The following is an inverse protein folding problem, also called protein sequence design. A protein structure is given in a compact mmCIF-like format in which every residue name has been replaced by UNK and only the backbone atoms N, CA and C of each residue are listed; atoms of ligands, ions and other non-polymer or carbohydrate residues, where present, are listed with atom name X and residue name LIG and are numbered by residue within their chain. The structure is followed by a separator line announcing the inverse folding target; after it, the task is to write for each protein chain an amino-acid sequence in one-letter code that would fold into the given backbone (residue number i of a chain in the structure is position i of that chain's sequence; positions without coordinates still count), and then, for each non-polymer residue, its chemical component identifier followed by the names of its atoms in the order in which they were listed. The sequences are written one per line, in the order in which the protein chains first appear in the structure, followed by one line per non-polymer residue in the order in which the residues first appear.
data_IF_549636081777
#
_entry.id   IF_549636081777
#
_cell.length_a   1.000
_cell.length_b   1.000
_cell.length_c   1.000
_cell.angle_alpha   90.00
_cell.angle_beta   90.00
_cell.angle_gamma   90.00
#
_symmetry.space_group_name_H-M   'P 1'
#
loop_
_entity.id
_entity.type
_entity.pdbx_description
1 polymer ?
#
# COMPACT_ATOMS: atom_id res chain seq x y z
N UNK A 1 16.56 -55.18 -32.80
CA UNK A 1 16.41 -54.66 -31.40
C UNK A 1 15.39 -54.15 -31.39
N UNK A 2 13.84 -54.31 -31.53
CA UNK A 2 12.62 -53.89 -30.69
C UNK A 2 12.49 -52.97 -29.53
N UNK A 3 12.12 -51.43 -30.06
CA UNK A 3 12.27 -51.11 -28.78
C UNK A 3 10.70 -51.35 -28.01
N UNK A 4 10.89 -51.60 -26.49
CA UNK A 4 10.11 -51.73 -25.60
C UNK A 4 8.60 -50.94 -26.13
N UNK A 5 7.34 -51.94 -26.03
CA UNK A 5 6.24 -50.65 -26.36
C UNK A 5 5.82 -49.72 -25.30
N UNK A 6 6.53 -49.50 -24.23
CA UNK A 6 6.55 -48.74 -23.35
C UNK A 6 7.43 -47.52 -23.56
N UNK A 7 8.06 -47.17 -24.23
CA UNK A 7 8.74 -46.04 -24.82
C UNK A 7 8.27 -45.32 -26.38
N UNK A 8 7.55 -46.34 -27.10
CA UNK A 8 7.37 -46.55 -27.94
C UNK A 8 5.83 -45.45 -27.90
N UNK A 9 5.04 -45.74 -26.57
CA UNK A 9 3.80 -44.83 -26.01
C UNK A 9 3.81 -43.63 -25.32
N UNK A 10 5.11 -43.86 -24.36
CA UNK A 10 6.27 -42.83 -23.95
C UNK A 10 5.91 -41.34 -25.29
N UNK A 11 7.13 -41.80 -26.23
CA UNK A 11 7.61 -40.97 -27.07
C UNK A 11 6.23 -40.23 -28.21
N UNK A 12 5.28 -41.54 -28.44
CA UNK A 12 4.12 -40.73 -29.17
C UNK A 12 3.16 -40.13 -28.42
N UNK A 13 2.96 -39.49 -26.40
CA UNK A 13 2.10 -39.63 -25.56
C UNK A 13 3.49 -37.74 -25.69
N UNK A 14 4.26 -37.98 -26.39
CA UNK A 14 5.29 -36.51 -25.76
C UNK A 14 5.40 -35.89 -26.93
N UNK A 15 5.32 -36.51 -28.03
CA UNK A 15 4.81 -36.11 -29.11
C UNK A 15 3.75 -35.09 -29.78
N UNK A 16 2.39 -35.94 -28.87
CA UNK A 16 1.11 -35.30 -29.16
C UNK A 16 0.80 -34.12 -28.17
N UNK A 17 1.65 -34.24 -27.19
CA UNK A 17 1.75 -32.57 -26.14
C UNK A 17 2.55 -32.16 -27.15
N UNK A 18 3.58 -31.93 -27.31
CA UNK A 18 4.17 -30.76 -28.04
C UNK A 18 3.15 -30.19 -28.95
N UNK A 19 2.29 -31.00 -30.04
CA UNK A 19 1.51 -30.86 -31.11
C UNK A 19 0.23 -29.56 -30.97
N UNK A 20 0.24 -30.05 -29.28
CA UNK A 20 -0.72 -28.92 -28.70
C UNK A 20 -0.64 -27.94 -28.58
N UNK A 21 1.02 -27.37 -28.51
CA UNK A 21 1.41 -26.32 -28.45
C UNK A 21 1.82 -25.27 -29.42
N UNK A 22 1.36 -25.96 -31.06
CA UNK A 22 1.64 -24.85 -32.01
C UNK A 22 0.54 -24.07 -31.88
N UNK A 23 0.42 -22.88 -31.51
CA UNK A 23 -0.59 -21.62 -31.31
C UNK A 23 -0.04 -21.09 -32.28
N UNK A 24 -1.40 -20.92 -33.55
CA UNK A 24 -0.58 -20.18 -34.62
C UNK A 24 -0.50 -18.49 -33.88
N UNK A 25 0.47 -18.13 -33.97
CA UNK A 25 1.14 -16.66 -34.12
C UNK A 25 1.33 -16.44 -34.86
N UNK A 26 -0.06 -16.06 -35.78
CA UNK A 26 0.25 -15.44 -36.94
C UNK A 26 0.88 -13.73 -36.69
N UNK A 27 2.14 -13.49 -36.76
CA UNK A 27 2.33 -12.07 -36.39
C UNK A 27 2.67 -11.54 -37.72
N UNK A 28 1.87 -10.66 -38.01
CA UNK A 28 2.08 -9.60 -39.21
C UNK A 28 3.11 -9.33 -38.84
N UNK A 29 4.38 -9.50 -39.18
CA UNK A 29 5.61 -7.68 -39.84
C UNK A 29 5.45 -7.60 -38.92
N UNK A 30 6.70 -7.14 -37.48
CA UNK A 30 6.97 -6.05 -37.23
C UNK A 30 7.17 -5.14 -38.26
N UNK A 31 5.88 -4.05 -38.74
CA UNK A 31 5.96 -3.13 -39.55
C UNK A 31 7.36 -2.34 -38.39
N UNK A 32 8.31 -2.01 -38.95
CA UNK A 32 8.97 -0.56 -38.71
C UNK A 32 8.03 0.45 -38.57
N UNK A 33 7.72 1.09 -36.67
CA UNK A 33 6.72 1.85 -36.69
C UNK A 33 7.68 3.43 -36.98
N UNK A 34 7.33 3.85 -38.55
CA UNK A 34 7.89 5.02 -38.82
C UNK A 34 6.51 6.07 -38.15
N UNK A 35 7.14 6.73 -37.73
CA UNK A 35 6.58 7.73 -37.52
C UNK A 35 5.71 8.55 -38.70
N UNK A 36 4.27 8.61 -38.70
CA UNK A 36 3.75 9.32 -39.73
C UNK A 36 2.96 10.79 -39.71
N UNK A 37 2.91 11.14 -38.36
CA UNK A 37 3.19 12.89 -37.49
C UNK A 37 1.63 12.14 -37.11
N UNK A 38 0.93 13.00 -36.75
CA UNK A 38 -0.87 13.08 -36.66
C UNK A 38 -1.22 12.30 -37.36
N UNK A 39 -2.26 10.92 -36.83
CA UNK A 39 -2.86 10.14 -38.38
C UNK A 39 -4.42 10.87 -38.19
N UNK A 40 -4.52 11.54 -36.58
CA UNK A 40 -5.99 11.87 -36.50
C UNK A 40 -6.19 13.22 -35.71
N UNK A 41 -6.84 13.75 -34.96
CA UNK A 41 -7.22 14.65 -34.34
C UNK A 41 -7.12 14.39 -32.75
N UNK A 42 -6.84 15.10 -31.91
CA UNK A 42 -6.62 15.22 -30.25
C UNK A 42 -7.33 14.24 -29.54
N UNK A 43 -8.93 15.05 -29.84
CA UNK A 43 -9.86 13.78 -29.74
C UNK A 43 -10.08 12.56 -29.74
N UNK A 44 -9.82 12.58 -30.75
CA UNK A 44 -9.98 11.13 -31.71
C UNK A 44 -8.99 10.20 -31.31
N UNK A 45 -7.52 10.58 -30.49
CA UNK A 45 -6.42 9.89 -29.57
C UNK A 45 -7.40 9.51 -28.25
N UNK A 46 -7.97 10.59 -27.49
CA UNK A 46 -7.93 10.43 -26.13
C UNK A 46 -9.51 9.25 -26.30
N UNK A 47 -10.33 9.79 -27.25
CA UNK A 47 -11.65 9.10 -27.33
C UNK A 47 -11.04 7.17 -27.69
N UNK A 48 -9.89 7.38 -28.71
CA UNK A 48 -9.70 5.74 -28.83
C UNK A 48 -9.10 5.04 -27.29
N UNK A 49 -8.32 6.28 -26.76
CA UNK A 49 -7.67 5.53 -25.43
C UNK A 49 -8.80 5.05 -24.57
N UNK A 50 -9.53 5.94 -24.26
CA UNK A 50 -10.86 5.83 -23.32
C UNK A 50 -12.01 4.62 -23.92
N UNK A 51 -12.34 3.82 -24.61
CA UNK A 51 -12.57 2.98 -25.55
C UNK A 51 -11.60 1.84 -24.91
N UNK A 52 -10.28 1.97 -25.19
CA UNK A 52 -9.62 0.93 -24.35
C UNK A 52 -9.52 0.48 -23.27
N UNK A 53 -9.53 1.51 -22.98
CA UNK A 53 -9.29 1.51 -20.89
C UNK A 53 -10.86 0.87 -20.48
N UNK A 54 -11.56 1.15 -21.17
CA UNK A 54 -13.00 0.62 -20.84
C UNK A 54 -13.02 -0.77 -21.12
N UNK A 55 -12.33 -1.41 -21.81
CA UNK A 55 -11.91 -2.72 -22.42
C UNK A 55 -11.11 -2.97 -21.80
N UNK A 56 -10.13 -2.73 -20.60
CA UNK A 56 -9.12 -3.05 -19.89
C UNK A 56 -8.00 -3.50 -21.02
N UNK A 57 -7.84 -3.06 -22.39
CA UNK A 57 -6.81 -3.05 -23.20
C UNK A 57 -5.55 -1.88 -22.78
N UNK A 58 -5.27 -2.40 -21.87
CA UNK A 58 -3.66 -1.33 -21.43
C UNK A 58 -3.47 -0.74 -22.56
N UNK A 59 -2.61 -1.97 -23.47
CA UNK A 59 -1.45 -1.85 -24.46
C UNK A 59 -1.82 -1.37 -25.58
N UNK A 60 -3.43 -0.82 -26.06
CA UNK A 60 -3.97 0.31 -27.34
C UNK A 60 -4.15 1.60 -26.69
N UNK A 61 -4.37 1.13 -25.21
CA UNK A 61 -4.56 2.60 -24.53
C UNK A 61 -3.07 2.96 -24.45
N UNK A 62 -2.46 2.56 -24.11
CA UNK A 62 -0.66 3.52 -23.98
C UNK A 62 -0.38 3.77 -25.25
N UNK A 63 -0.68 3.10 -26.02
CA UNK A 63 -0.06 3.84 -27.78
C UNK A 63 -0.54 5.20 -27.65
N UNK A 64 -2.30 4.83 -27.53
CA UNK A 64 -3.14 5.80 -27.93
C UNK A 64 -2.92 7.18 -26.82
N UNK A 65 -2.38 7.37 -25.95
CA UNK A 65 -1.98 8.10 -24.95
C UNK A 65 -1.13 8.56 -25.17
N UNK A 66 0.32 7.96 -25.74
CA UNK A 66 1.46 8.14 -25.40
C UNK A 66 1.57 8.73 -26.95
N UNK A 67 0.89 8.47 -27.75
CA UNK A 67 0.63 9.45 -29.28
C UNK A 67 -0.14 11.19 -29.22
N UNK A 68 -0.88 10.96 -28.57
CA UNK A 68 -1.69 12.37 -27.83
C UNK A 68 -0.54 13.05 -26.96
N UNK A 69 0.09 12.35 -26.07
CA UNK A 69 1.52 13.28 -25.44
C UNK A 69 2.48 14.01 -26.52
N UNK A 70 2.79 12.76 -27.47
CA UNK A 70 3.70 13.24 -28.45
C UNK A 70 3.37 14.36 -29.97
N UNK A 71 2.02 14.23 -29.93
CA UNK A 71 1.69 14.59 -30.84
C UNK A 71 0.86 16.15 -30.44
N UNK A 72 0.70 15.88 -29.35
CA UNK A 72 -0.67 17.57 -29.49
C UNK A 72 0.06 17.96 -27.19
N UNK A 73 1.39 18.02 -27.01
CA UNK A 73 1.78 18.20 -25.90
C UNK A 73 0.95 19.36 -24.82
N UNK A 74 0.28 20.37 -25.66
CA UNK A 74 0.01 21.33 -25.12
C UNK A 74 -1.68 21.62 -25.83
N UNK A 75 -2.57 19.76 -25.83
CA UNK A 75 -3.47 20.06 -26.05
C UNK A 75 -4.55 19.88 -25.20
N UNK A 76 -6.06 20.09 -25.01
CA UNK A 76 -6.99 20.34 -24.00
C UNK A 76 -6.95 18.98 -23.21
N UNK A 77 -6.73 17.67 -23.99
CA UNK A 77 -7.18 16.82 -23.37
C UNK A 77 -5.31 16.07 -22.72
N UNK A 78 -4.88 16.58 -23.03
CA UNK A 78 -3.38 16.51 -22.53
C UNK A 78 -2.73 15.82 -21.35
N UNK A 79 -3.34 16.73 -20.52
CA UNK A 79 -2.72 16.93 -18.70
C UNK A 79 -3.68 15.53 -18.50
N UNK A 80 -5.63 15.09 -18.98
CA UNK A 80 -6.05 14.30 -18.85
C UNK A 80 -5.18 13.00 -19.21
N UNK A 81 -4.54 12.70 -20.52
CA UNK A 81 -3.94 11.73 -21.16
C UNK A 81 -2.92 11.42 -20.06
N UNK A 82 -2.15 12.45 -19.63
CA UNK A 82 -0.74 12.00 -19.07
C UNK A 82 -1.42 11.04 -17.59
N UNK A 83 -2.37 11.73 -16.86
CA UNK A 83 -3.03 10.85 -16.08
C UNK A 83 -3.17 9.57 -16.08
N UNK A 84 -4.49 9.15 -17.03
CA UNK A 84 -4.59 7.93 -17.34
C UNK A 84 -3.81 7.17 -17.82
N UNK A 85 -2.55 8.12 -18.79
CA UNK A 85 -1.33 7.03 -18.89
C UNK A 85 -0.42 6.53 -18.28
N UNK A 86 -0.18 7.02 -16.66
CA UNK A 86 -0.15 6.79 -15.42
C UNK A 86 -0.23 5.24 -14.96
N UNK A 87 -1.87 5.43 -15.27
CA UNK A 87 -3.02 4.46 -14.59
C UNK A 87 -2.28 2.95 -15.96
N UNK A 88 -2.82 3.59 -17.16
CA UNK A 88 -2.31 2.25 -18.27
C UNK A 88 -0.94 1.66 -17.60
N UNK A 89 -0.05 2.50 -17.94
CA UNK A 89 1.08 1.85 -17.71
C UNK A 89 1.43 1.50 -16.10
N UNK A 90 0.67 1.79 -15.42
CA UNK A 90 0.92 0.97 -14.15
C UNK A 90 0.53 -0.33 -14.05
N UNK A 91 -1.13 -0.83 -14.93
CA UNK A 91 -1.72 -1.85 -15.02
C UNK A 91 -0.94 -2.92 -15.91
N UNK A 92 0.03 -2.10 -17.04
CA UNK A 92 0.92 -3.31 -17.79
C UNK A 92 2.08 -3.69 -16.92
N UNK A 93 2.06 -3.32 -15.31
CA UNK A 93 3.36 -3.52 -15.15
C UNK A 93 5.14 -2.59 -15.09
N UNK A 94 4.10 -1.51 -16.26
CA UNK A 94 5.89 -0.60 -15.98
C UNK A 94 5.82 0.18 -15.49
N UNK A 95 6.07 -0.45 -14.62
CA UNK A 95 6.34 0.64 -12.94
C UNK A 95 7.64 1.92 -13.38
N UNK A 96 8.83 1.28 -14.12
CA UNK A 96 9.52 2.45 -14.30
C UNK A 96 8.95 3.53 -15.20
N UNK A 97 8.35 2.83 -16.29
CA UNK A 97 7.62 4.07 -17.26
C UNK A 97 6.62 4.91 -16.69
N UNK A 98 5.76 4.54 -15.53
CA UNK A 98 5.15 4.85 -14.79
C UNK A 98 5.99 5.84 -13.97
N UNK A 99 6.64 5.78 -13.09
CA UNK A 99 7.74 6.47 -12.07
C UNK A 99 8.50 7.55 -13.30
N UNK A 100 8.76 7.61 -14.22
CA UNK A 100 9.14 8.75 -14.92
C UNK A 100 7.93 9.60 -15.36
N UNK A 101 7.28 9.03 -16.32
CA UNK A 101 6.09 9.41 -16.15
C UNK A 101 5.20 10.72 -15.24
N UNK A 102 5.16 9.67 -13.99
CA UNK A 102 4.92 10.83 -12.20
C UNK A 102 5.73 12.08 -12.61
N UNK A 103 6.94 11.52 -12.48
CA UNK A 103 8.33 12.81 -12.08
C UNK A 103 7.70 13.90 -13.25
N UNK A 104 7.67 13.60 -14.27
CA UNK A 104 7.50 14.24 -15.79
C UNK A 104 6.17 15.57 -15.16
N UNK A 105 5.10 14.74 -14.93
CA UNK A 105 3.79 15.60 -15.22
C UNK A 105 3.93 16.14 -13.48
N UNK A 106 4.26 15.80 -12.68
CA UNK A 106 4.80 16.53 -11.41
C UNK A 106 5.41 17.51 -11.20
N UNK A 107 6.57 17.75 -11.65
CA UNK A 107 7.12 19.13 -12.21
C UNK A 107 6.71 19.43 -13.67
N UNK A 108 5.66 19.29 -14.56
CA UNK A 108 5.45 20.10 -15.61
C UNK A 108 4.00 21.07 -15.36
N UNK A 109 3.41 20.57 -14.52
CA UNK A 109 1.96 20.87 -14.09
C UNK A 109 1.24 20.90 -12.29
N UNK A 110 2.55 21.18 -11.75
CA UNK A 110 2.85 21.75 -10.06
C UNK A 110 1.29 21.78 -9.13
N UNK A 111 0.72 22.77 -10.29
CA UNK A 111 -0.47 23.49 -10.15
C UNK A 111 -2.07 22.65 -10.43
N UNK A 112 -1.64 21.65 -10.96
CA UNK A 112 -3.28 20.71 -11.70
C UNK A 112 -4.08 20.17 -10.32
N UNK A 113 -4.78 20.00 -10.34
CA UNK A 113 -5.88 19.79 -9.47
C UNK A 113 -5.84 18.25 -8.74
N UNK A 114 -4.94 17.25 -9.65
CA UNK A 114 -5.01 15.73 -9.79
C UNK A 114 -3.30 16.04 -9.60
N UNK A 115 -2.57 16.60 -9.18
CA UNK A 115 -1.65 16.29 -9.17
C UNK A 115 -0.88 15.53 -7.82
N UNK A 116 -1.73 15.36 -6.74
CA UNK A 116 -1.58 14.25 -5.62
C UNK A 116 -1.87 12.86 -5.91
N UNK A 117 -2.29 12.51 -7.40
CA UNK A 117 -2.87 10.97 -8.33
C UNK A 117 -1.14 10.75 -8.40
N UNK A 118 -0.35 11.74 -9.27
CA UNK A 118 0.76 11.74 -9.74
C UNK A 118 1.73 11.36 -8.62
N UNK A 119 1.88 11.56 -7.47
CA UNK A 119 2.80 11.63 -6.26
C UNK A 119 2.38 10.18 -5.74
N UNK A 120 0.66 10.00 -5.52
CA UNK A 120 0.37 8.69 -4.86
C UNK A 120 1.01 7.57 -5.85
N UNK A 121 0.61 7.78 -7.35
CA UNK A 121 0.99 6.76 -8.28
C UNK A 121 2.47 6.17 -8.37
N UNK A 122 3.46 7.70 -7.75
CA UNK A 122 4.85 7.19 -8.20
C UNK A 122 5.30 6.57 -6.70
N UNK A 123 4.86 6.38 -5.55
CA UNK A 123 4.84 5.87 -4.65
C UNK A 123 4.75 4.12 -4.57
N UNK A 124 3.77 4.03 -5.25
CA UNK A 124 3.11 2.97 -5.26
C UNK A 124 3.38 1.86 -6.71
N UNK A 125 4.23 2.52 -7.41
CA UNK A 125 4.68 2.25 -8.79
C UNK A 125 6.36 1.31 -7.92
N UNK A 126 7.06 2.40 -7.07
CA UNK A 126 8.40 2.10 -6.45
C UNK A 126 7.96 0.91 -5.27
N UNK A 127 6.74 0.49 -4.87
CA UNK A 127 6.76 0.42 -3.71
C UNK A 127 6.31 -1.67 -4.62
N UNK A 128 5.53 -1.35 -6.01
CA UNK A 128 5.38 -2.63 -6.78
C UNK A 128 6.53 -2.75 -7.52
N UNK A 129 7.79 -2.20 -7.76
CA UNK A 129 8.62 -2.56 -8.65
C UNK A 129 9.42 -3.96 -8.26
N UNK A 130 9.48 -4.16 -6.88
CA UNK A 130 10.57 -5.62 -6.44
C UNK A 130 9.25 -6.61 -5.78
N UNK A 131 8.05 -6.63 -6.17
CA UNK A 131 6.57 -6.95 -5.85
C UNK A 131 6.64 -8.27 -7.01
N UNK A 132 7.07 -9.15 -6.95
CA UNK A 132 6.99 -10.74 -7.49
C UNK A 132 5.86 -10.88 -7.27
N UNK A 133 4.58 -11.54 -8.08
CA UNK A 133 3.28 -12.14 -7.85
C UNK A 133 3.36 -13.17 -7.55
N UNK A 134 4.84 -13.89 -7.99
CA UNK A 134 4.90 -15.66 -7.82
C UNK A 134 5.42 -15.48 -6.14
N UNK A 135 6.11 -14.58 -5.78
CA UNK A 135 6.87 -15.24 -4.38
C UNK A 135 5.93 -15.00 -3.16
N UNK A 136 4.57 -14.10 -3.58
CA UNK A 136 3.78 -13.81 -2.78
C UNK A 136 3.66 -15.07 -1.34
N UNK A 137 3.13 -16.43 -2.73
CA UNK A 137 2.87 -17.78 -2.03
C UNK A 137 4.10 -18.34 -2.00
N UNK A 138 5.32 -18.29 -1.59
CA UNK A 138 6.22 -19.03 -1.29
C UNK A 138 7.01 -18.61 0.20
N UNK A 139 7.27 -19.05 0.62
CA UNK A 139 8.17 -18.97 2.08
C UNK A 139 9.39 -18.22 2.16
N UNK A 140 10.28 -17.90 0.88
CA UNK A 140 10.68 -17.09 0.62
C UNK A 140 10.28 -15.41 0.92
N UNK A 141 11.11 -15.14 2.15
CA UNK A 141 10.48 -14.18 2.74
C UNK A 141 11.25 -12.74 1.64
N UNK A 142 10.38 -12.09 1.24
CA UNK A 142 10.91 -10.82 0.63
C UNK A 142 11.89 -9.58 0.96
N UNK A 143 12.00 -10.07 2.62
CA UNK A 143 13.07 -9.54 3.88
C UNK A 143 14.47 -10.03 3.27
N UNK A 144 14.62 -10.58 1.86
CA UNK A 144 16.31 -10.88 1.59
C UNK A 144 16.49 -10.06 0.19
N UNK A 145 15.63 -9.33 0.10
CA UNK A 145 15.45 -8.95 -1.39
C UNK A 145 15.80 -7.29 -1.16
N UNK A 146 16.39 -6.23 -1.87
CA UNK A 146 16.73 -5.17 -1.99
C UNK A 146 15.51 -4.51 -1.70
N UNK A 147 15.63 -3.76 -0.64
CA UNK A 147 15.21 -2.61 0.31
C UNK A 147 14.62 -1.71 -0.40
N UNK A 148 15.80 -0.59 -1.94
CA UNK A 148 16.01 0.54 -2.06
C UNK A 148 14.97 1.10 -2.92
N UNK A 149 14.07 0.74 -3.19
CA UNK A 149 12.78 0.72 -3.55
C UNK A 149 11.54 1.07 -2.68
N UNK A 150 11.66 0.04 -1.72
CA UNK A 150 10.98 0.24 -0.92
C UNK A 150 10.88 1.72 0.34
N UNK A 151 12.45 1.90 0.56
CA UNK A 151 12.55 3.35 1.06
C UNK A 151 12.15 4.19 0.60
N UNK A 152 12.27 4.43 -1.06
CA UNK A 152 11.96 5.33 -1.83
C UNK A 152 10.64 5.62 -1.97
N UNK A 153 9.77 4.44 -2.15
CA UNK A 153 8.38 4.12 -2.30
C UNK A 153 7.86 5.13 -0.98
N UNK A 154 8.44 4.98 0.44
CA UNK A 154 8.29 5.02 1.68
C UNK A 154 7.97 6.70 1.44
N UNK A 155 9.58 7.21 1.13
CA UNK A 155 9.14 9.37 0.83
C UNK A 155 8.73 9.81 0.21
N UNK A 156 8.66 8.98 -1.31
CA UNK A 156 7.11 9.35 -1.82
C UNK A 156 5.90 9.82 -1.55
N UNK A 157 5.42 8.84 -0.56
CA UNK A 157 4.49 8.85 0.31
C UNK A 157 4.62 9.91 1.53
N UNK A 158 5.83 10.07 2.57
CA UNK A 158 5.92 11.11 3.11
C UNK A 158 5.35 12.49 1.75
N UNK A 159 6.39 12.59 1.24
CA UNK A 159 6.08 13.94 0.20
C UNK A 159 4.82 13.99 -0.43
N UNK A 160 4.02 13.17 -0.25
CA UNK A 160 2.27 13.05 -0.52
C UNK A 160 1.68 14.02 0.43
N UNK A 161 1.75 12.98 1.71
CA UNK A 161 1.07 13.30 2.84
C UNK A 161 1.34 14.56 3.57
N UNK A 162 2.62 15.25 3.22
CA UNK A 162 2.96 16.11 3.66
C UNK A 162 2.93 17.62 2.51
N UNK A 163 2.52 17.31 1.61
CA UNK A 163 2.21 18.22 0.37
C UNK A 163 0.73 18.30 0.53
N UNK A 164 0.11 17.44 0.17
CA UNK A 164 -1.44 17.11 0.36
C UNK A 164 -1.96 16.08 1.31
N UNK A 165 -1.72 16.99 2.82
CA UNK A 165 -2.72 16.08 3.62
C UNK A 165 -4.44 15.73 3.82
N UNK A 166 -4.63 16.58 2.76
CA UNK A 166 -6.08 16.30 2.69
C UNK A 166 -6.34 15.35 1.37
N UNK A 167 -5.63 15.15 0.40
CA UNK A 167 -5.85 14.17 -0.58
C UNK A 167 -6.43 12.98 -0.64
N UNK A 168 -6.80 12.35 -0.74
CA UNK A 168 -8.09 11.12 -1.43
C UNK A 168 -7.09 9.71 -1.18
N UNK A 169 -6.11 10.34 -1.29
CA UNK A 169 -4.73 9.53 -1.25
C UNK A 169 -4.42 8.87 0.35
N UNK A 170 -4.21 9.73 0.79
CA UNK A 170 -3.26 10.24 2.05
C UNK A 170 -3.52 9.19 2.90
N UNK A 171 -4.81 8.73 3.22
CA UNK A 171 -5.13 7.56 4.86
C UNK A 171 -4.20 6.07 3.93
N UNK A 172 -4.26 5.87 2.49
CA UNK A 172 -4.23 4.41 1.92
C UNK A 172 -2.75 4.99 1.74
N UNK A 173 -2.04 6.08 1.59
CA UNK A 173 -0.26 6.35 1.39
C UNK A 173 0.10 5.67 2.67
N UNK A 174 -0.72 6.59 3.98
CA UNK A 174 -0.01 6.12 5.47
C UNK A 174 -0.34 4.61 5.75
N UNK A 175 -1.00 3.94 5.16
CA UNK A 175 -1.40 2.20 5.38
C UNK A 175 -0.49 1.74 4.86
N UNK A 176 0.16 2.20 3.32
CA UNK A 176 1.68 1.59 2.91
C UNK A 176 2.37 2.08 3.46
N UNK A 177 2.91 3.43 4.09
CA UNK A 177 3.74 3.74 5.10
C UNK A 177 4.32 2.62 6.29
N UNK A 178 3.24 2.46 6.66
CA UNK A 178 2.85 1.30 7.84
C UNK A 178 3.62 -0.33 7.38
N UNK A 179 2.95 -1.03 6.46
CA UNK A 179 3.29 -1.71 5.93
C UNK A 179 4.89 -1.61 5.62
N UNK A 180 5.24 -0.62 4.54
CA UNK A 180 7.08 -0.80 4.38
C UNK A 180 7.56 -0.59 5.62
N UNK A 181 7.02 0.02 6.57
CA UNK A 181 8.25 0.04 7.87
C UNK A 181 8.53 -1.25 8.09
N UNK A 182 7.25 -1.95 8.52
CA UNK A 182 7.15 -3.61 8.99
C UNK A 182 7.87 -4.87 7.94
N UNK A 183 8.14 -4.49 6.51
CA UNK A 183 8.59 -4.82 5.76
C UNK A 183 10.62 -4.52 6.21
N UNK A 184 10.27 -3.35 6.25
CA UNK A 184 12.13 -3.08 6.74
C UNK A 184 12.22 -3.36 8.13
N UNK A 185 11.27 -3.76 8.99
CA UNK A 185 12.13 -3.79 10.43
C UNK A 185 12.12 -5.14 10.14
N UNK A 186 11.11 -6.20 9.50
CA UNK A 186 11.85 -8.15 9.09
C UNK A 186 13.21 -7.97 8.10
N UNK A 187 13.02 -7.04 7.51
CA UNK A 187 14.50 -7.35 6.95
C UNK A 187 15.79 -6.89 7.99
N UNK A 188 15.93 -6.10 8.80
CA UNK A 188 16.69 -5.88 10.00
C UNK A 188 16.72 -6.62 11.08
N UNK A 189 15.22 -8.12 11.41
CA UNK A 189 15.52 -8.91 12.05
C UNK A 189 15.68 -10.03 11.56
N UNK A 190 15.71 -10.04 10.08
CA UNK A 190 15.92 -11.04 9.42
C UNK A 190 17.68 -11.21 9.37
N UNK A 191 18.35 -9.93 9.41
CA UNK A 191 19.67 -9.93 9.59
C UNK A 191 20.49 -9.91 10.79
N UNK A 192 19.63 -10.09 12.02
CA UNK A 192 20.00 -10.02 13.17
C UNK A 192 19.99 -11.13 13.35
N UNK A 193 18.92 -12.14 12.82
CA UNK A 193 18.46 -13.67 13.28
C UNK A 193 19.81 -14.58 12.58
N UNK A 194 20.27 -13.61 11.03
CA UNK A 194 21.72 -14.77 10.64
C UNK A 194 23.07 -14.45 11.83
N UNK A 195 22.83 -12.64 12.20
CA UNK A 195 23.80 -12.65 12.75
C UNK A 195 23.81 -13.21 13.81
N UNK A 196 22.88 -13.63 15.34
CA UNK A 196 22.84 -14.74 16.09
C UNK A 196 23.53 -16.16 15.96
N UNK A 197 22.88 -16.48 14.77
CA UNK A 197 23.25 -17.93 14.30
C UNK A 197 24.90 -18.06 14.43
N UNK A 198 25.34 -17.01 13.54
CA UNK A 198 26.64 -16.63 13.69
C UNK A 198 27.99 -16.31 14.97
N UNK A 199 27.01 -16.23 15.97
CA UNK A 199 27.40 -16.19 16.89
C UNK A 199 28.02 -13.92 17.23
N UNK A 200 27.94 -13.71 16.08
CA UNK A 200 27.87 -12.44 15.96
C UNK A 200 27.24 -11.00 16.83
N UNK A 201 26.99 -11.40 17.98
CA UNK A 201 26.22 -10.76 19.22
C UNK A 201 25.85 -9.47 19.00
N UNK A 202 27.14 -8.50 18.66
CA UNK A 202 27.41 -7.13 18.87
C UNK A 202 26.46 -6.69 17.52
N UNK A 203 26.66 -7.58 15.81
CA UNK A 203 26.22 -7.59 15.18
C UNK A 203 24.62 -7.24 14.78
N UNK A 204 24.09 -8.56 15.85
CA UNK A 204 22.44 -8.64 15.99
C UNK A 204 21.82 -7.70 17.15
N UNK A 205 22.70 -7.28 17.55
CA UNK A 205 22.41 -6.19 18.94
C UNK A 205 22.61 -4.67 17.98
N UNK A 206 23.11 -4.47 17.30
CA UNK A 206 22.94 -3.27 16.27
C UNK A 206 21.88 -2.97 15.21
N UNK A 207 21.35 -4.38 15.01
CA UNK A 207 20.50 -4.51 13.87
C UNK A 207 19.05 -4.46 14.43
N UNK A 208 18.67 -4.92 15.51
CA UNK A 208 17.86 -5.02 16.91
C UNK A 208 17.64 -3.16 17.06
N UNK A 209 18.59 -2.91 17.48
CA UNK A 209 18.82 -1.17 18.06
C UNK A 209 17.82 -0.77 16.85
N UNK A 210 18.28 -1.15 15.93
CA UNK A 210 18.19 -0.06 14.65
C UNK A 210 16.24 0.09 14.34
N UNK A 211 15.69 -1.77 14.19
CA UNK A 211 14.64 -1.63 14.46
C UNK A 211 13.45 -0.84 15.66
N UNK A 212 14.01 -1.00 17.05
CA UNK A 212 13.49 -0.10 17.79
C UNK A 212 13.63 1.67 17.81
N UNK A 213 14.95 2.23 17.34
CA UNK A 213 14.82 3.27 16.97
C UNK A 213 14.14 3.94 15.71
N UNK A 214 14.11 3.03 14.34
CA UNK A 214 13.59 3.32 13.39
C UNK A 214 11.95 3.27 12.98
N UNK A 215 11.51 1.84 13.53
CA UNK A 215 10.44 1.16 13.86
C UNK A 215 9.55 0.45 14.48
N UNK A 216 9.65 1.86 15.96
CA UNK A 216 9.14 1.10 17.36
C UNK A 216 7.74 0.38 17.21
N UNK A 217 6.82 0.59 15.85
CA UNK A 217 5.28 0.77 16.18
C UNK A 217 5.18 -0.20 15.39
N UNK A 218 6.47 -1.49 15.07
CA UNK A 218 6.24 -2.65 14.57
C UNK A 218 5.89 -4.00 15.03
N UNK A 219 5.59 -4.60 14.66
CA UNK A 219 5.28 -6.75 14.86
C UNK A 219 6.68 -7.21 15.47
N UNK A 220 7.60 -6.39 14.67
CA UNK A 220 9.00 -7.12 14.88
C UNK A 220 9.75 -6.22 16.64
N UNK A 221 9.30 -5.18 17.30
CA UNK A 221 9.51 -4.39 18.46
C UNK A 221 9.99 -5.85 19.03
N UNK A 222 8.69 -6.37 19.81
CA UNK A 222 9.35 -7.26 20.67
C UNK A 222 10.08 -8.03 20.51
N UNK A 223 10.60 -9.02 19.28
CA UNK A 223 11.85 -9.81 18.59
C UNK A 223 12.99 -8.95 19.07
N UNK A 224 12.84 -7.58 18.51
CA UNK A 224 14.03 -6.83 18.19
C UNK A 224 14.57 -6.59 19.85
N UNK A 225 13.75 -5.93 21.20
CA UNK A 225 13.86 -5.95 22.15
C UNK A 225 14.39 -7.62 23.47
N UNK A 226 13.86 -8.74 22.40
CA UNK A 226 14.24 -9.96 22.66
C UNK A 226 15.72 -10.31 22.54
N UNK A 227 15.85 -9.59 21.04
CA UNK A 227 17.45 -9.78 20.79
C UNK A 227 18.49 -8.90 21.12
N UNK A 228 18.10 -7.86 21.66
CA UNK A 228 18.85 -7.16 22.36
C UNK A 228 19.23 -7.67 23.71
N UNK A 229 18.57 -7.67 24.35
CA UNK A 229 18.79 -8.64 25.91
C UNK A 229 19.24 -9.83 25.88
N UNK A 230 19.17 -10.70 24.97
CA UNK A 230 20.21 -11.77 24.95
C UNK A 230 21.45 -11.73 24.16
N UNK A 231 21.50 -10.50 23.22
CA UNK A 231 22.75 -10.28 22.74
C UNK A 231 23.72 -9.57 23.75
N UNK A 232 23.23 -8.68 24.21
CA UNK A 232 24.10 -8.04 25.53
C UNK A 232 24.68 -9.14 26.88
N UNK A 233 23.35 -10.38 26.83
CA UNK A 233 23.97 -11.57 28.06
C UNK A 233 25.06 -11.85 27.33
N UNK A 234 25.04 -12.19 26.09
CA UNK A 234 25.84 -13.58 25.90
C UNK A 234 27.43 -12.15 25.15
N UNK A 235 27.28 -11.13 25.33
CA UNK A 235 28.67 -9.71 25.47
C UNK A 235 29.32 -10.00 26.99
N UNK A 236 28.15 -10.19 27.86
CA UNK A 236 28.66 -10.04 29.41
C UNK A 236 27.86 -8.89 29.74
N UNK A 237 27.30 -7.98 29.31
CA UNK A 237 26.79 -6.80 29.75
C UNK A 237 25.15 -7.53 30.21
N UNK A 238 25.48 -7.81 31.81
CA UNK A 238 24.11 -8.07 32.12
C UNK A 238 23.20 -6.95 32.59
N UNK A 239 24.00 -5.75 32.74
CA UNK A 239 23.48 -4.42 32.91
C UNK A 239 22.26 -4.11 32.14
N UNK A 240 23.10 -4.18 31.20
CA UNK A 240 21.71 -3.66 30.18
C UNK A 240 20.60 -4.66 29.49
N UNK A 241 21.56 -6.21 29.40
CA UNK A 241 20.42 -6.91 29.63
C UNK A 241 19.31 -7.17 30.27
N UNK A 242 19.62 -6.93 31.43
CA UNK A 242 18.33 -6.56 32.33
C UNK A 242 17.15 -6.02 32.09
N UNK A 243 17.63 -4.66 31.38
CA UNK A 243 17.04 -3.35 31.39
C UNK A 243 16.18 -3.87 29.76
N UNK A 244 16.61 -4.33 29.24
CA UNK A 244 15.68 -5.09 28.11
C UNK A 244 14.71 -5.66 28.63
N UNK A 245 15.31 -7.12 29.47
CA UNK A 245 14.47 -7.76 29.78
C UNK A 245 13.05 -7.51 31.05
N UNK A 246 13.34 -6.45 31.85
CA UNK A 246 12.55 -5.81 32.26
C UNK A 246 11.57 -5.15 31.53
N UNK A 247 11.77 -4.05 30.75
CA UNK A 247 11.01 -3.61 29.62
C UNK A 247 10.02 -4.89 28.65
N UNK A 248 10.91 -6.29 28.34
CA UNK A 248 10.05 -7.28 27.80
C UNK A 248 9.11 -7.89 28.94
N UNK A 249 9.43 -8.03 30.24
CA UNK A 249 8.26 -8.62 31.37
C UNK A 249 7.08 -7.35 31.32
N UNK A 250 7.22 -6.37 31.25
CA UNK A 250 5.86 -5.11 31.41
C UNK A 250 5.28 -5.18 30.39
N UNK A 251 5.44 -5.14 29.01
CA UNK A 251 5.05 -5.21 27.79
C UNK A 251 4.66 -6.89 27.12
N UNK A 252 5.65 -7.76 27.19
CA UNK A 252 5.77 -8.91 26.52
C UNK A 252 6.20 -10.47 27.75
N UNK A 253 4.94 -10.02 29.17
CA UNK A 253 5.94 -11.52 29.80
C UNK A 253 5.67 -12.77 28.96
N UNK A 254 5.17 -13.05 27.98
CA UNK A 254 5.21 -14.58 27.34
C UNK A 254 6.41 -14.76 26.96
N UNK A 255 7.32 -13.38 26.53
CA UNK A 255 9.06 -14.01 25.98
C UNK A 255 9.93 -13.93 26.93
N UNK A 256 9.56 -13.54 28.08
CA UNK A 256 10.25 -14.11 29.26
C UNK A 256 10.17 -15.65 29.63
N UNK A 257 11.10 -16.24 30.09
CA UNK A 257 11.14 -17.61 30.92
C UNK A 257 10.95 -17.33 32.23
N UNK A 258 10.52 -18.18 33.15
CA UNK A 258 10.34 -18.66 34.56
C UNK A 258 12.18 -18.34 35.24
N UNK A 259 13.30 -18.50 34.41
CA UNK A 259 14.63 -18.62 34.56
C UNK A 259 15.23 -17.42 34.27
N UNK A 260 14.24 -16.38 33.70
CA UNK A 260 14.81 -14.80 33.35
C UNK A 260 15.71 -14.55 31.89
N UNK A 261 15.31 -15.89 31.57
CA UNK A 261 15.80 -15.78 29.74
C UNK A 261 15.16 -15.69 29.16
N UNK A 262 15.32 -15.21 27.92
CA UNK A 262 14.71 -14.62 26.80
C UNK A 262 14.10 -15.58 26.08
N UNK A 263 13.03 -15.81 25.59
CA UNK A 263 12.39 -16.71 24.30
C UNK A 263 12.95 -16.12 23.23
N UNK A 264 13.25 -16.72 22.78
CA UNK A 264 13.70 -16.14 21.19
C UNK A 264 13.06 -16.74 20.18
N UNK A 265 12.77 -17.88 20.53
CA UNK A 265 11.91 -18.82 19.69
C UNK A 265 10.41 -18.10 19.91
N UNK A 266 9.96 -17.90 20.87
CA UNK A 266 8.34 -17.48 20.78
C UNK A 266 8.56 -15.74 20.33
N UNK A 267 9.44 -15.35 20.50
CA UNK A 267 9.69 -13.70 19.87
C UNK A 267 9.43 -13.62 17.98
N UNK A 268 9.88 -14.53 17.88
CA UNK A 268 10.13 -14.79 16.19
C UNK A 268 8.63 -15.30 15.31
N UNK A 269 7.73 -15.85 16.27
CA UNK A 269 6.27 -16.73 16.25
C UNK A 269 5.73 -15.31 16.22
N UNK A 270 5.56 -14.31 17.27
CA UNK A 270 4.78 -13.45 17.70
C UNK A 270 4.65 -12.15 16.40
N UNK A 271 6.32 -11.76 16.09
CA UNK A 271 6.23 -11.26 14.91
C UNK A 271 5.53 -11.47 13.83
N UNK A 272 5.84 -12.96 13.28
CA UNK A 272 5.52 -13.42 12.14
C UNK A 272 4.27 -13.78 12.01
N UNK A 273 3.76 -13.97 13.23
CA UNK A 273 1.89 -14.04 13.18
C UNK A 273 1.29 -13.64 12.67
N UNK A 274 1.38 -12.03 13.40
CA UNK A 274 0.98 -10.91 12.88
C UNK A 274 0.96 -10.40 11.82
N UNK A 275 1.99 -10.14 11.20
CA UNK A 275 2.37 -10.28 9.55
C UNK A 275 1.93 -10.86 8.76
N UNK A 276 1.24 -12.51 8.76
CA UNK A 276 0.51 -13.44 8.40
C UNK A 276 -0.78 -13.32 8.39
N UNK A 277 -1.01 -12.96 9.59
CA UNK A 277 -2.55 -13.10 9.82
C UNK A 277 -2.60 -11.80 8.87
N UNK A 278 -2.27 -10.64 8.90
CA UNK A 278 -2.78 -9.63 8.04
C UNK A 278 -2.59 -9.36 7.02
N UNK A 279 -1.90 -10.25 6.31
CA UNK A 279 -1.59 -10.74 4.72
C UNK A 279 -0.80 -8.78 4.22
N UNK A 280 -0.41 -7.89 5.27
CA UNK A 280 0.52 -6.68 5.41
C UNK A 280 -0.40 -5.46 4.74
N UNK A 281 -1.75 -6.27 4.46
CA UNK A 281 -2.95 -5.41 4.19
C UNK A 281 -3.85 -4.50 5.26
N UNK A 282 -3.89 -5.10 6.46
CA UNK A 282 -4.94 -4.44 7.28
C UNK A 282 -4.36 -4.35 8.59
N UNK A 283 -3.77 -3.46 9.27
CA UNK A 283 -3.49 -3.50 10.23
C UNK A 283 -4.81 -2.51 11.28
N UNK A 284 -4.64 -4.29 11.82
CA UNK A 284 -5.93 -3.69 13.48
C UNK A 284 -5.08 -2.71 14.32
N UNK A 285 -6.15 -1.38 14.83
CA UNK A 285 -6.38 -1.07 16.03
C UNK A 285 -4.42 -0.93 17.07
N UNK A 286 -3.40 -1.09 17.26
CA UNK A 286 -2.78 -1.50 18.71
C UNK A 286 -3.61 -0.55 19.21
N UNK A 287 -4.22 -1.30 20.35
CA UNK A 287 -4.92 -0.39 21.43
C UNK A 287 -3.46 0.52 22.31
N UNK A 288 -3.41 1.62 21.81
CA UNK A 288 -2.34 2.61 22.85
C UNK A 288 -2.48 2.40 24.08
N UNK A 289 -1.67 1.70 24.77
CA UNK A 289 -1.68 2.16 26.15
C UNK A 289 -2.02 3.80 26.81
N UNK A 290 -2.98 4.52 26.80
CA UNK A 290 -2.69 5.24 27.53
C UNK A 290 -2.00 5.48 28.82
N UNK A 291 -0.41 6.11 28.58
CA UNK A 291 0.15 6.12 29.80
C UNK A 291 -0.54 7.00 30.66
N UNK A 292 -0.99 6.46 31.88
CA UNK A 292 -1.58 7.87 32.69
C UNK A 292 -0.48 8.28 33.35
N UNK A 293 -0.49 9.47 33.14
CA UNK A 293 0.33 10.51 33.67
C UNK A 293 -0.71 10.91 34.69
N UNK A 294 -0.56 10.41 35.73
CA UNK A 294 -0.84 11.34 36.82
C UNK A 294 -0.34 12.54 37.95
N UNK A 295 -0.84 13.61 36.40
CA UNK A 295 -0.52 15.04 36.81
C UNK A 295 -1.59 15.25 38.02
N UNK A 296 -1.55 15.27 39.12
CA UNK A 296 -2.48 16.29 40.39
C UNK A 296 -2.61 17.35 39.66
N UNK A 297 -3.42 17.53 39.50
CA UNK A 297 -4.21 18.76 39.60
C UNK A 297 -5.45 18.56 40.28
N UNK A 298 -5.94 19.77 41.22
CA UNK A 298 -6.73 20.06 42.33
C UNK A 298 -8.18 20.92 41.27
N UNK A 299 -9.03 19.79 40.49
CA UNK A 299 -10.24 20.36 40.13
C UNK A 299 -11.88 20.18 40.97
N UNK A 300 -11.70 20.62 42.03
CA UNK A 300 -13.60 21.38 42.09
C UNK A 300 -14.72 20.02 41.13
N UNK A 301 -15.40 19.25 42.44
CA UNK A 301 -16.53 18.45 42.16
C UNK A 301 -17.87 19.42 41.28
N UNK A 302 -17.89 18.68 39.74
CA UNK A 302 -19.14 19.55 38.87
C UNK A 302 -19.97 18.94 39.72
N UNK A 303 -21.56 19.60 39.94
CA UNK A 303 -22.74 19.00 40.50
C UNK A 303 -23.77 18.09 39.21
N UNK A 304 -24.28 17.33 40.11
CA UNK A 304 -25.44 16.58 39.14
C UNK A 304 -26.18 17.10 38.06
N UNK A 305 -26.48 17.94 38.46
CA UNK A 305 -27.23 19.08 37.86
C UNK A 305 -26.74 19.49 36.42
N UNK A 306 -25.64 19.22 36.33
CA UNK A 306 -24.98 19.91 34.73
C UNK A 306 -25.06 18.80 34.23
N UNK A 307 -25.18 17.43 34.54
CA UNK A 307 -24.72 16.33 33.71
C UNK A 307 -26.56 15.89 33.11
N UNK A 308 -27.63 16.70 33.57
CA UNK A 308 -28.78 16.31 33.43
C UNK A 308 -29.50 17.28 32.48
N UNK A 309 -28.98 18.51 32.42
CA UNK A 309 -29.32 19.61 31.75
C UNK A 309 -28.37 19.52 30.49
N UNK A 310 -27.65 18.51 29.84
CA UNK A 310 -26.83 18.83 28.46
C UNK A 310 -26.25 20.08 28.30
N UNK A 311 -25.89 20.98 29.29
CA UNK A 311 -25.62 22.31 28.97
C UNK A 311 -26.45 23.64 28.44
N UNK A 312 -28.23 23.09 28.97
CA UNK A 312 -28.80 23.78 28.05
C UNK A 312 -29.37 25.05 28.90
N UNK A 313 -28.60 25.29 29.84
CA UNK A 313 -29.10 26.20 31.07
C UNK A 313 -28.51 27.44 31.28
N UNK A 314 -27.16 27.67 30.28
CA UNK A 314 -26.61 28.69 30.63
C UNK A 314 -26.28 29.71 28.92
N UNK A 315 -27.43 30.62 29.08
CA UNK A 315 -27.22 31.43 28.07
C UNK A 315 -28.38 32.76 28.65
N UNK A 316 -26.65 33.71 28.86
CA UNK A 316 -27.04 34.98 28.53
C UNK A 316 -27.19 35.40 27.35
N UNK A 317 -28.34 36.22 26.56
CA UNK A 317 -29.03 36.98 25.55
C UNK A 317 -27.77 37.87 25.19
N UNK A 318 -27.01 38.13 23.68
CA UNK A 318 -27.58 39.34 23.40
C UNK A 318 -27.42 39.43 21.67
N UNK A 319 -28.08 40.00 20.69
CA UNK A 319 -28.70 39.83 19.58
C UNK A 319 -27.61 40.47 17.97
N UNK A 320 -27.64 39.60 17.53
CA UNK A 320 -28.77 39.88 15.96
C UNK A 320 -28.39 39.43 14.72
N UNK A 321 -29.68 39.00 13.93
CA UNK A 321 -29.78 38.67 12.61
C UNK A 321 -28.83 38.23 11.57
N UNK A 322 -29.10 37.31 11.08
CA UNK A 322 -29.27 37.01 9.47
C UNK A 322 -29.65 35.05 9.01
N UNK A 323 -30.62 35.01 8.24
CA UNK A 323 -31.40 33.73 8.14
C UNK A 323 -30.27 33.55 6.71
N UNK A 324 -30.51 32.21 6.48
CA UNK A 324 -29.93 31.19 4.88
C UNK A 324 -30.93 31.30 4.26
N UNK A 325 -31.22 31.35 3.25
CA UNK A 325 -32.27 30.54 2.42
C UNK A 325 -31.92 29.11 2.32
N UNK A 326 -33.29 28.52 2.17
CA UNK A 326 -32.89 26.97 1.17
C UNK A 326 -32.60 27.15 -0.35
N UNK A 327 -31.49 26.20 0.04
CA UNK A 327 -31.07 25.79 -1.32
C UNK A 327 -31.49 24.72 -1.68
N UNK A 328 -32.17 24.80 -2.76
CA UNK A 328 -32.87 22.91 -3.00
C UNK A 328 -31.49 23.08 -4.07
N UNK A 329 -31.14 21.36 -3.56
CA UNK A 329 -30.51 20.66 -4.57
C UNK A 329 -30.92 20.04 -5.94
N UNK A 330 -30.58 20.25 -7.23
CA UNK A 330 -31.09 19.45 -8.23
C UNK A 330 -31.01 17.67 -8.06
N UNK A 331 -31.68 17.08 -8.02
CA UNK A 331 -31.88 15.79 -8.24
C UNK A 331 -31.20 15.45 -9.41
N UNK A 332 -30.11 15.13 -9.89
CA UNK A 332 -29.63 14.64 -10.96
C UNK A 332 -29.61 13.25 -11.10
N UNK A 333 -30.20 12.49 -12.07
CA UNK A 333 -30.52 11.64 -12.69
C UNK A 333 -29.60 10.69 -12.68
N UNK A 334 -29.90 8.97 -12.51
CA UNK A 334 -29.04 8.49 -12.26
C UNK A 334 -28.59 8.22 -13.47
N UNK A 335 -26.88 8.52 -13.51
CA UNK A 335 -26.15 7.82 -14.99
C UNK A 335 -25.94 6.50 -14.82
N UNK A 336 -25.88 5.83 -16.17
CA UNK A 336 -25.11 4.59 -16.03
C UNK A 336 -23.71 4.07 -15.74
N UNK A 337 -23.79 2.91 -15.07
CA UNK A 337 -22.42 2.64 -14.13
C UNK A 337 -21.42 2.14 -15.34
N UNK A 338 -20.89 3.09 -16.34
CA UNK A 338 -19.70 2.83 -16.37
C UNK A 338 -18.59 3.49 -15.59
N UNK A 339 -17.52 2.46 -15.78
CA UNK A 339 -16.30 2.94 -14.89
C UNK A 339 -15.96 4.75 -15.04
N UNK A 340 -16.15 5.68 -14.33
CA UNK A 340 -15.92 7.08 -14.71
C UNK A 340 -14.58 6.94 -14.67
N UNK A 341 -13.63 7.70 -15.49
CA UNK A 341 -12.24 8.10 -15.56
C UNK A 341 -11.80 8.43 -13.71
N UNK A 342 -12.74 8.99 -12.36
CA UNK A 342 -12.70 9.08 -11.59
C UNK A 342 -12.64 7.87 -10.98
N UNK A 343 -12.73 6.32 -11.14
CA UNK A 343 -12.66 5.22 -10.82
C UNK A 343 -11.51 4.75 -10.92
N UNK A 344 -10.31 5.17 -12.44
CA UNK A 344 -9.50 4.84 -12.30
C UNK A 344 -8.45 5.56 -11.53
N UNK A 345 -8.42 6.76 -11.44
CA UNK A 345 -7.65 7.69 -10.70
C UNK A 345 -8.19 7.26 -9.10
N UNK A 346 -9.06 6.51 -8.77
CA UNK A 346 -9.34 6.08 -7.05
C UNK A 346 -7.96 5.13 -7.09
N UNK A 347 -8.12 3.96 -8.13
CA UNK A 347 -7.25 2.64 -8.26
C UNK A 347 -8.26 1.46 -7.91
N UNK A 348 -10.22 2.21 -7.77
CA UNK A 348 -10.67 0.90 -7.61
C UNK A 348 -10.67 1.01 -5.85
N UNK A 349 -10.23 2.15 -4.70
CA UNK A 349 -10.56 2.65 -3.42
C UNK A 349 -11.78 3.47 -2.87
N UNK A 350 -12.80 4.01 -3.75
CA UNK A 350 -13.89 4.77 -3.36
C UNK A 350 -15.63 4.12 -4.09
N UNK A 351 -14.94 2.96 -4.82
CA UNK A 351 -16.42 2.55 -5.01
C UNK A 351 -16.84 0.94 -4.24
N UNK A 352 -17.00 1.44 -3.02
CA UNK A 352 -17.88 -0.11 -2.77
C UNK A 352 -19.23 0.05 -3.78
N UNK A 353 -19.58 -0.90 -4.12
CA UNK A 353 -21.20 -0.39 -4.03
C UNK A 353 -21.94 -0.50 -3.30
N UNK A 354 -22.62 0.08 -2.54
CA UNK A 354 -23.42 0.22 -1.18
C UNK A 354 -24.96 -0.66 -2.16
N UNK A 355 -24.12 -1.68 -0.70
CA UNK A 355 -25.32 -2.86 -1.10
C UNK A 355 -26.74 -2.12 -1.00
N UNK A 356 -27.43 -2.48 -2.13
CA UNK A 356 -28.83 -1.86 -2.26
C UNK A 356 -29.55 -2.52 -1.35
N UNK A 357 -30.36 -1.96 -0.01
CA UNK A 357 -30.99 -2.48 0.57
C UNK A 357 -32.06 -2.62 -0.08
N UNK A 358 -32.56 -4.22 -0.56
CA UNK A 358 -34.05 -4.18 -1.05
C UNK A 358 -34.82 -4.27 0.11
N UNK A 359 -35.53 -3.46 0.70
CA UNK A 359 -36.45 -3.39 0.86
C UNK A 359 -37.63 -2.96 -0.13
N UNK A 360 -38.20 -4.29 -0.36
CA UNK A 360 -39.36 -4.28 -1.09
C UNK A 360 -40.32 -4.92 -0.39
N UNK A 361 -41.23 -4.35 0.83
CA UNK A 361 -42.49 -4.45 0.90
C UNK A 361 -43.62 -4.72 -0.24
N UNK A 362 -43.76 -5.84 -0.49
CA UNK A 362 -45.08 -6.50 -0.37
C UNK A 362 -45.97 -7.07 0.27
N UNK A 363 -47.23 -6.93 0.95
CA UNK A 363 -47.60 -7.31 1.35
C UNK A 363 -48.89 -6.83 0.39
N UNK A 364 -49.61 -8.41 0.71
CA UNK A 364 -51.69 -8.75 0.37
C UNK A 364 -52.12 -8.00 -0.96
N UNK A 365 -52.49 -9.39 -1.65
CA UNK A 365 -53.52 -9.73 -1.62
C UNK A 365 -53.24 -11.36 -2.93
#
# INVERSE_FOLDING_TARGET
MSLPRYKITMLALSLGVASAFVGCSSNPSKKEVVDKGPQSSEQVYFEKAQKSLDRNQYTDAVKSLEALDTYYPTGRYTQQAQLELLYAKFKQKDYEGTIALAERFIRLNPQHPNVDYAYYVRGVANMEMNYDSLIRYTSLQQSHRDVSYVKVAYQNFVDLIRRFPSSKYSVDAAQRMKFIGQELAESEMNAARFNIQRKAWLAAAERAQWVIEHYPQTPQTPEALATLAYSYQKLGDNSTAQQYIEILKLNYPNLVKSNGEVNLRAARKEGSWVNRATLGLLGRESKTVEVKEEVKSEAQQRSLTNRLSFGLLDKSETESTSQPEAVVTPVVPAENNKPSWTNRLSFGLLDKPEATNSSEDDAAN
#
